data_IF_330420884188
#
_entry.id   IF_330420884188
#
_cell.length_a   1.000
_cell.length_b   1.000
_cell.length_c   1.000
_cell.angle_alpha   90.00
_cell.angle_beta   90.00
_cell.angle_gamma   90.00
#
_symmetry.space_group_name_H-M   'P 1'
#
loop_
_entity.id
_entity.type
_entity.pdbx_description
1 polymer ?
#
# COMPACT_ATOMS: atom_id res chain seq x y z
N UNK A 1 15.88 -31.35 -2.20
CA UNK A 1 16.07 -29.87 -1.79
C UNK A 1 15.47 -29.21 -0.71
N UNK A 2 16.49 -28.61 0.05
CA UNK A 2 16.36 -28.17 1.06
C UNK A 2 15.90 -26.96 0.98
N UNK A 3 14.63 -26.37 1.38
CA UNK A 3 13.65 -25.89 0.88
C UNK A 3 14.24 -24.71 2.05
N UNK A 4 15.59 -23.49 1.54
CA UNK A 4 15.98 -22.34 2.19
C UNK A 4 14.60 -21.06 2.59
N UNK A 5 14.68 -21.21 4.03
CA UNK A 5 13.39 -20.55 4.67
C UNK A 5 13.81 -18.85 3.96
N UNK A 6 13.09 -18.18 3.32
CA UNK A 6 12.66 -16.55 2.81
C UNK A 6 13.24 -16.44 3.89
N UNK A 7 14.38 -14.96 3.49
CA UNK A 7 14.80 -14.17 4.87
C UNK A 7 13.41 -13.40 4.79
N UNK A 8 13.20 -12.50 5.48
CA UNK A 8 12.17 -11.33 5.50
C UNK A 8 12.46 -10.26 4.47
N UNK A 9 13.58 -9.77 3.98
CA UNK A 9 13.62 -9.00 2.75
C UNK A 9 13.12 -9.60 1.54
N UNK A 10 13.39 -11.12 1.10
CA UNK A 10 12.27 -11.90 -0.02
C UNK A 10 11.11 -12.00 0.38
N UNK A 11 10.63 -12.15 1.67
CA UNK A 11 8.98 -11.97 1.90
C UNK A 11 8.79 -10.81 1.75
N UNK A 12 9.11 -9.75 2.10
CA UNK A 12 8.88 -8.58 1.86
C UNK A 12 8.73 -7.94 0.32
N UNK A 13 9.21 -8.24 -0.84
CA UNK A 13 9.55 -8.37 -2.01
C UNK A 13 8.18 -9.26 -2.60
N UNK A 14 8.40 -10.27 -2.35
CA UNK A 14 7.08 -11.09 -2.85
C UNK A 14 5.98 -10.42 -2.33
N UNK A 15 5.79 -9.99 -1.22
CA UNK A 15 4.78 -9.30 -0.99
C UNK A 15 3.90 -7.53 -1.78
N UNK A 16 4.95 -7.13 -1.61
CA UNK A 16 5.27 -5.68 -2.34
C UNK A 16 4.57 -5.78 -3.87
N UNK A 17 5.11 -6.60 -4.40
CA UNK A 17 4.98 -7.26 -6.19
C UNK A 17 3.99 -7.29 -6.57
N UNK A 18 2.97 -7.58 -6.04
CA UNK A 18 1.69 -7.57 -6.14
C UNK A 18 0.63 -6.20 -6.13
N UNK A 19 0.44 -5.70 -5.03
CA UNK A 19 0.63 -4.29 -4.78
C UNK A 19 0.90 -3.22 -5.50
N UNK A 20 2.37 -3.51 -6.07
CA UNK A 20 3.13 -2.36 -7.26
C UNK A 20 2.01 -2.67 -8.56
N UNK A 21 1.85 -4.02 -9.08
CA UNK A 21 1.34 -4.41 -10.33
C UNK A 21 0.05 -3.70 -9.85
N UNK A 22 -0.92 -3.89 -9.45
CA UNK A 22 -1.80 -2.96 -8.71
C UNK A 22 -1.85 -2.06 -9.44
N UNK A 23 -1.22 -0.85 -8.37
CA UNK A 23 -1.06 0.57 -8.04
C UNK A 23 -0.58 1.11 -9.69
N UNK A 24 0.06 0.28 -10.36
CA UNK A 24 0.66 0.52 -11.41
C UNK A 24 -0.50 0.73 -12.82
N UNK A 25 -1.94 -0.07 -12.54
CA UNK A 25 -3.23 -0.33 -13.20
C UNK A 25 -4.01 0.81 -12.31
N UNK A 26 -4.03 1.08 -11.32
CA UNK A 26 -4.91 2.13 -10.21
C UNK A 26 -5.23 2.94 -11.07
N UNK A 27 -3.31 3.90 -11.05
CA UNK A 27 -3.62 5.08 -11.46
C UNK A 27 -4.05 5.84 -12.82
N UNK A 28 -3.71 5.19 -13.58
CA UNK A 28 -3.87 5.28 -14.88
C UNK A 28 -5.36 5.28 -15.08
N UNK A 29 -6.31 4.08 -14.35
CA UNK A 29 -7.41 4.40 -14.60
C UNK A 29 -8.56 4.85 -14.03
N UNK A 30 -7.52 5.36 -12.61
CA UNK A 30 -8.41 6.47 -11.67
C UNK A 30 -7.99 8.07 -12.59
N UNK A 31 -7.33 7.86 -13.06
CA UNK A 31 -6.42 9.51 -13.97
C UNK A 31 -7.95 9.37 -14.89
N UNK A 32 -7.94 7.92 -15.76
CA UNK A 32 -8.74 7.97 -17.13
C UNK A 32 -9.89 8.37 -16.46
N UNK A 33 -10.71 7.53 -15.05
CA UNK A 33 -12.03 8.11 -14.68
C UNK A 33 -12.56 9.34 -14.06
N UNK A 34 -11.46 10.51 -14.24
CA UNK A 34 -11.93 11.65 -14.01
C UNK A 34 -11.76 12.17 -15.30
N UNK A 35 -11.20 11.81 -16.31
CA UNK A 35 -11.05 12.68 -17.32
C UNK A 35 -12.73 12.67 -17.87
N UNK A 36 -13.04 11.20 -17.89
CA UNK A 36 -14.79 11.22 -17.79
C UNK A 36 -16.10 11.80 -17.14
N UNK A 37 -15.14 12.76 -16.56
CA UNK A 37 -15.82 13.80 -15.76
C UNK A 37 -16.04 13.18 -13.72
N UNK A 38 -15.92 12.46 -13.37
CA UNK A 38 -16.25 11.41 -12.29
C UNK A 38 -15.83 12.45 -11.33
N UNK A 39 -16.53 12.47 -10.10
CA UNK A 39 -15.91 13.62 -9.50
C UNK A 39 -14.71 13.11 -8.48
N UNK A 40 -13.85 13.64 -8.13
CA UNK A 40 -12.79 13.62 -6.96
C UNK A 40 -12.94 12.66 -5.97
N UNK A 41 -13.55 13.15 -4.75
CA UNK A 41 -14.70 12.04 -3.93
C UNK A 41 -14.79 10.59 -4.14
N UNK A 42 -15.33 10.42 -5.43
CA UNK A 42 -15.74 8.85 -5.64
C UNK A 42 -14.43 8.05 -6.74
N UNK A 43 -13.22 8.76 -7.10
CA UNK A 43 -12.18 8.25 -7.61
C UNK A 43 -10.92 8.43 -6.65
N UNK A 44 -11.60 9.24 -5.24
CA UNK A 44 -10.42 9.20 -4.14
C UNK A 44 -10.50 7.36 -3.30
N UNK A 45 -11.58 7.22 -3.51
CA UNK A 45 -12.23 5.69 -2.87
C UNK A 45 -10.95 4.61 -3.65
N UNK A 46 -10.73 4.67 -4.77
CA UNK A 46 -10.22 3.91 -5.72
C UNK A 46 -8.63 4.28 -5.72
N UNK A 47 -7.61 5.14 -4.24
CA UNK A 47 -7.11 5.51 -4.78
C UNK A 47 -6.22 4.91 -4.32
N UNK A 48 -4.63 5.45 -3.70
CA UNK A 48 -3.31 4.35 -3.79
C UNK A 48 -3.24 4.34 -2.05
N UNK A 49 -4.36 5.33 -1.28
CA UNK A 49 -4.30 5.05 0.36
C UNK A 49 -4.87 4.10 0.54
N UNK A 50 -6.09 3.73 -0.50
CA UNK A 50 -7.27 2.68 0.15
C UNK A 50 -6.20 1.73 -0.31
N UNK A 51 -6.16 1.44 -1.04
CA UNK A 51 -5.24 -0.17 -1.54
C UNK A 51 -3.78 -0.28 -0.47
N UNK A 52 -3.47 0.90 0.13
CA UNK A 52 -2.72 0.60 1.21
C UNK A 52 -3.12 0.10 2.32
N UNK A 53 -4.21 0.40 2.84
CA UNK A 53 -4.94 0.10 3.91
C UNK A 53 -5.33 -1.71 3.63
N UNK A 54 -6.03 -1.54 2.33
CA UNK A 54 -6.49 -3.27 2.62
C UNK A 54 -4.96 -3.92 2.28
N UNK A 55 -4.06 -3.36 1.81
CA UNK A 55 -2.91 -4.68 1.57
C UNK A 55 -2.40 -4.73 3.26
N UNK A 56 -2.45 -3.80 3.75
CA UNK A 56 -1.88 -3.48 5.86
C UNK A 56 -2.85 -4.73 5.94
N UNK A 57 -4.26 -4.60 6.39
CA UNK A 57 -5.08 -5.39 6.36
C UNK A 57 -4.76 -6.92 6.20
N UNK A 58 -4.63 -7.22 5.06
CA UNK A 58 -4.01 -8.62 4.26
C UNK A 58 -3.06 -9.04 5.07
N UNK A 59 -2.40 -8.20 4.75
CA UNK A 59 -0.36 -8.99 4.86
C UNK A 59 -0.75 -8.94 6.90
N UNK A 60 -1.36 -8.15 7.39
CA UNK A 60 -1.64 -8.16 9.18
C UNK A 60 -2.20 -9.52 9.40
N UNK A 61 -3.87 -9.91 8.69
CA UNK A 61 -4.33 -11.19 8.67
C UNK A 61 -3.34 -12.49 8.37
N UNK A 62 -2.95 -12.44 7.63
CA UNK A 62 -1.76 -13.80 6.81
C UNK A 62 -0.38 -13.21 7.84
N UNK A 63 0.38 -12.49 8.16
CA UNK A 63 1.27 -11.96 9.09
C UNK A 63 1.14 -12.90 10.63
N UNK A 64 -0.18 -12.76 10.91
CA UNK A 64 -0.01 -12.35 12.45
C UNK A 64 0.44 -13.35 13.34
N UNK A 65 0.69 -14.74 12.69
CA UNK A 65 1.14 -15.78 13.52
C UNK A 65 2.82 -15.45 13.45
N UNK A 66 3.17 -14.80 12.81
CA UNK A 66 5.24 -15.05 12.55
C UNK A 66 5.79 -14.26 13.34
N UNK A 67 6.75 -14.77 13.63
CA UNK A 67 7.77 -14.16 14.78
C UNK A 67 8.17 -12.56 13.98
N UNK A 68 8.06 -12.31 13.36
CA UNK A 68 8.86 -11.52 11.82
C UNK A 68 7.88 -10.31 11.25
N UNK A 69 6.27 -10.77 11.77
CA UNK A 69 5.48 -10.08 11.02
C UNK A 69 5.18 -8.81 11.00
N UNK A 70 5.33 -7.24 12.13
CA UNK A 70 5.50 -6.78 12.04
C UNK A 70 7.18 -5.48 11.24
N UNK A 71 8.35 -6.70 10.75
CA UNK A 71 9.25 -6.60 10.23
C UNK A 71 8.63 -6.90 8.30
N UNK A 72 8.30 -7.65 8.45
CA UNK A 72 7.54 -7.78 6.71
C UNK A 72 6.63 -7.26 6.48
N UNK A 73 5.86 -6.61 7.19
CA UNK A 73 4.86 -5.71 7.06
C UNK A 73 5.36 -4.06 6.76
N UNK A 74 6.40 -3.97 7.31
CA UNK A 74 7.19 -2.87 7.38
C UNK A 74 7.98 -2.56 6.33
N UNK A 75 8.97 -3.70 5.74
CA UNK A 75 9.86 -3.91 5.05
C UNK A 75 8.68 -3.97 3.19
N UNK A 76 7.81 -4.47 3.64
CA UNK A 76 6.50 -4.43 2.35
C UNK A 76 6.44 -3.04 1.89
N UNK A 77 5.63 -2.45 3.08
CA UNK A 77 5.25 -1.24 2.88
C UNK A 77 6.20 -0.33 2.07
N UNK A 78 7.35 -0.33 3.20
CA UNK A 78 8.53 0.99 2.41
C UNK A 78 8.72 0.50 0.78
N UNK A 79 9.25 -1.14 0.39
CA UNK A 79 9.20 -1.13 -0.86
C UNK A 79 7.78 -0.55 -1.93
N UNK A 80 7.10 -1.14 -1.63
CA UNK A 80 5.58 -0.77 -2.55
C UNK A 80 5.13 0.29 -2.16
N UNK A 81 5.34 1.53 -1.57
CA UNK A 81 4.73 2.92 -0.83
C UNK A 81 5.49 3.91 -2.08
N UNK A 82 7.07 4.10 -2.63
CA UNK A 82 7.56 4.43 -2.97
C UNK A 82 7.40 4.36 -4.57
N UNK A 83 7.14 3.17 -5.15
CA UNK A 83 7.24 2.26 -6.32
C UNK A 83 5.48 2.58 -6.56
N UNK A 84 4.68 2.96 -5.69
CA UNK A 84 3.32 2.62 -6.59
C UNK A 84 2.94 4.04 -6.72
N UNK A 85 3.83 5.38 -6.22
CA UNK A 85 3.66 6.58 -6.76
C UNK A 85 4.62 7.24 -7.68
N UNK A 86 5.46 6.39 -8.35
CA UNK A 86 5.69 6.82 -9.63
C UNK A 86 4.82 6.84 -10.72
N UNK A 87 3.95 6.04 -10.83
CA UNK A 87 2.89 6.29 -11.99
C UNK A 87 2.20 7.85 -11.75
N UNK A 88 2.10 8.64 -10.59
CA UNK A 88 0.94 9.62 -9.97
C UNK A 88 2.18 10.60 -10.48
N UNK A 89 3.64 10.56 -10.40
CA UNK A 89 4.50 11.42 -11.05
C UNK A 89 4.49 11.78 -12.49
N UNK A 90 4.47 10.67 -12.72
CA UNK A 90 4.57 10.52 -14.68
C UNK A 90 2.95 10.95 -15.30
N UNK A 91 1.58 11.12 -14.31
CA UNK A 91 0.55 11.44 -14.78
C UNK A 91 0.52 12.83 -14.47
N UNK A 92 1.15 13.21 -13.14
CA UNK A 92 1.28 14.83 -12.84
C UNK A 92 1.92 15.42 -13.82
N UNK A 93 3.17 14.79 -14.78
CA UNK A 93 3.79 15.36 -15.93
C UNK A 93 2.90 15.41 -16.89
N UNK A 94 2.37 14.34 -17.36
CA UNK A 94 1.40 14.59 -18.53
C UNK A 94 0.06 15.68 -18.43
N UNK A 95 -0.64 15.82 -17.26
CA UNK A 95 -1.06 16.75 -16.96
C UNK A 95 -1.18 17.91 -17.08
N UNK A 96 0.35 18.36 -16.84
CA UNK A 96 0.52 19.74 -16.75
C UNK A 96 1.34 20.12 -17.92
N UNK A 97 2.06 19.04 -18.70
CA UNK A 97 2.66 19.62 -20.06
C UNK A 97 1.62 19.30 -20.79
N UNK A 98 0.61 18.91 -20.75
CA UNK A 98 -0.97 19.01 -21.72
C UNK A 98 -2.25 19.85 -21.39
N UNK A 99 -1.53 20.89 -20.33
CA UNK A 99 -2.87 21.50 -19.75
C UNK A 99 -3.71 20.97 -19.23
N UNK A 100 -4.00 19.61 -19.17
CA UNK A 100 -5.34 18.86 -19.22
C UNK A 100 -6.04 19.38 -17.84
N UNK A 101 -5.81 19.61 -16.83
CA UNK A 101 -6.27 20.67 -15.72
C UNK A 101 -7.45 19.42 -14.58
N UNK A 102 -6.75 18.36 -14.62
CA UNK A 102 -7.19 17.42 -14.00
C UNK A 102 -6.54 17.36 -12.14
N UNK A 103 -7.13 17.10 -10.89
CA UNK A 103 -6.63 17.40 -9.58
C UNK A 103 -4.70 16.50 -9.62
N UNK A 104 -4.48 16.01 -10.48
CA UNK A 104 -2.49 16.07 -10.54
C UNK A 104 -1.96 17.27 -11.24
N UNK A 105 -3.14 18.49 -11.83
CA UNK A 105 -2.46 19.49 -12.49
C UNK A 105 -2.05 21.33 -10.98
N UNK A 106 -1.67 20.18 -9.99
CA UNK A 106 -1.54 21.43 -8.81
C UNK A 106 0.25 21.22 -8.08
N UNK A 107 0.81 22.29 -8.06
CA UNK A 107 1.81 22.34 -7.08
C UNK A 107 3.47 21.78 -7.08
N UNK A 108 3.77 21.96 -8.22
CA UNK A 108 5.15 21.83 -8.46
C UNK A 108 6.08 22.49 -9.80
N UNK A 109 7.36 23.31 -9.62
CA UNK A 109 8.08 23.88 -10.56
C UNK A 109 8.12 22.75 -11.37
N UNK A 110 9.03 21.53 -11.23
CA UNK A 110 9.44 20.88 -12.18
C UNK A 110 9.13 19.02 -11.43
N UNK A 111 9.20 17.96 -13.31
CA UNK A 111 8.91 16.77 -13.17
C UNK A 111 9.76 15.98 -11.75
N UNK A 112 11.09 16.98 -11.27
CA UNK A 112 12.35 16.33 -10.03
C UNK A 112 11.61 16.45 -8.31
N UNK A 113 10.72 17.52 -8.56
CA UNK A 113 10.07 18.40 -7.30
C UNK A 113 8.19 17.12 -7.21
N UNK A 114 7.95 16.87 -8.33
CA UNK A 114 6.73 16.15 -8.22
C UNK A 114 7.11 14.88 -8.00
N UNK A 115 8.30 14.00 -8.52
CA UNK A 115 8.65 12.82 -8.10
C UNK A 115 9.00 12.81 -6.61
N UNK A 116 9.99 13.46 -6.17
CA UNK A 116 10.12 13.42 -4.92
C UNK A 116 9.34 13.74 -3.61
N UNK A 117 8.64 14.24 -4.11
CA UNK A 117 7.34 14.82 -2.76
C UNK A 117 7.01 13.18 -3.23
N UNK A 118 5.69 13.10 -4.89
CA UNK A 118 4.63 11.79 -4.32
C UNK A 118 5.95 10.94 -3.82
N UNK A 119 7.25 10.74 -4.39
CA UNK A 119 8.22 9.38 -3.83
C UNK A 119 8.40 9.52 -2.12
N UNK A 120 7.89 10.18 -1.88
CA UNK A 120 8.90 10.71 -0.05
C UNK A 120 7.55 11.30 0.65
N UNK A 121 7.06 12.13 0.84
CA UNK A 121 5.76 13.06 1.16
C UNK A 121 4.62 11.77 1.21
N UNK A 122 4.41 11.76 -0.12
CA UNK A 122 3.13 10.65 -1.03
C UNK A 122 3.35 9.36 -0.10
N UNK A 123 4.69 8.27 -0.14
CA UNK A 123 4.66 7.28 0.42
C UNK A 123 4.51 7.29 1.88
N UNK A 124 5.03 8.47 2.66
CA UNK A 124 4.55 8.61 3.65
C UNK A 124 3.58 8.53 4.40
N UNK A 125 2.35 9.54 4.02
CA UNK A 125 1.03 9.53 4.16
C UNK A 125 0.51 7.93 3.87
N UNK A 126 0.62 7.25 3.26
CA UNK A 126 0.42 6.04 2.81
C UNK A 126 0.92 4.55 3.79
N UNK A 127 1.94 5.27 4.01
CA UNK A 127 3.25 4.24 5.07
C UNK A 127 2.56 4.00 6.63
N UNK A 128 2.52 5.53 7.23
CA UNK A 128 2.01 5.44 8.34
C UNK A 128 0.58 5.29 8.85
N UNK A 129 -0.13 5.68 8.44
CA UNK A 129 -1.42 4.93 8.34
C UNK A 129 -1.59 3.20 8.13
N UNK A 130 -1.09 3.07 7.21
CA UNK A 130 -0.78 1.55 6.61
C UNK A 130 -0.19 0.61 7.50
N UNK A 131 0.89 1.02 7.95
CA UNK A 131 1.09 0.51 9.20
C UNK A 131 1.09 0.15 10.61
N UNK A 132 0.11 1.49 10.60
CA UNK A 132 -0.46 1.12 12.04
C UNK A 132 -1.82 0.45 12.21
N UNK A 133 -2.11 0.88 11.21
CA UNK A 133 -3.61 -0.46 10.78
C UNK A 133 -3.25 -1.73 10.60
N UNK A 134 -2.13 -2.23 9.87
CA UNK A 134 -1.40 -3.25 9.99
C UNK A 134 -0.97 -3.99 11.35
N UNK A 135 -0.41 -3.63 11.70
CA UNK A 135 0.04 -3.43 13.20
C UNK A 135 -1.19 -3.65 14.20
N UNK A 136 -2.30 -3.30 14.24
CA UNK A 136 -3.31 -3.50 14.96
C UNK A 136 -4.20 -4.65 14.52
N UNK A 137 -4.09 -4.96 13.01
CA UNK A 137 -4.40 -6.27 12.47
C UNK A 137 -3.79 -7.44 12.74
N UNK A 138 -2.43 -7.38 12.85
CA UNK A 138 -1.71 -8.64 13.53
C UNK A 138 -2.01 -8.63 15.12
N UNK A 139 -2.01 -7.37 16.02
CA UNK A 139 -1.68 -7.73 17.02
C UNK A 139 -3.60 -8.77 17.47
N UNK A 140 -4.87 -7.80 16.93
CA UNK A 140 -5.44 -8.61 17.15
C UNK A 140 -5.82 -10.29 16.61
N UNK A 141 -4.87 -10.52 15.59
CA UNK A 141 -4.68 -11.91 15.62
C UNK A 141 -4.15 -12.26 16.40
N UNK A 142 -3.39 -12.17 16.84
CA UNK A 142 -2.43 -13.09 17.65
C UNK A 142 -3.11 -12.98 18.83
N UNK A 143 -4.14 -12.29 19.31
CA UNK A 143 -4.91 -11.97 20.68
C UNK A 143 -5.95 -13.33 20.38
N UNK A 144 -6.36 -13.86 18.84
CA UNK A 144 -7.65 -14.28 18.72
C UNK A 144 -7.58 -15.70 18.64
N UNK A 145 -5.56 -16.25 18.56
CA UNK A 145 -4.99 -17.16 18.44
C UNK A 145 -4.72 -17.39 19.93
N UNK A 146 -4.30 -16.43 20.80
CA UNK A 146 -4.24 -17.19 22.60
C UNK A 146 -5.59 -17.63 22.90
N UNK A 147 -6.61 -16.84 22.62
CA UNK A 147 -8.20 -17.09 22.75
C UNK A 147 -8.59 -18.68 22.84
N UNK A 148 -8.18 -19.16 21.34
CA UNK A 148 -8.54 -20.08 20.70
C UNK A 148 -7.16 -21.25 21.45
N UNK A 149 -6.50 -20.87 21.87
CA UNK A 149 -5.47 -22.04 22.37
C UNK A 149 -6.10 -22.17 24.26
N UNK A 150 -6.34 -21.35 24.69
CA UNK A 150 -6.81 -21.36 26.44
C UNK A 150 -7.97 -21.74 26.41
N UNK A 151 -8.95 -21.87 25.05
CA UNK A 151 -10.17 -23.05 25.29
C UNK A 151 -10.01 -24.05 26.17
N UNK A 152 -11.05 -24.25 27.09
CA UNK A 152 -10.79 -25.51 27.98
C UNK A 152 -11.89 -26.41 26.93
N UNK A 153 -10.87 -27.65 26.99
CA UNK A 153 -11.64 -28.52 26.11
C UNK A 153 -13.13 -29.00 26.69
N UNK A 154 -14.48 -28.17 26.15
CA UNK A 154 -15.13 -29.03 26.82
C UNK A 154 -15.38 -30.61 26.40
N UNK A 155 -15.36 -31.35 27.84
CA UNK A 155 -15.66 -32.88 27.93
C UNK A 155 -16.90 -33.43 27.47
N UNK A 156 -17.27 -33.91 25.73
CA UNK A 156 -18.27 -34.50 25.75
C UNK A 156 -18.47 -36.38 26.54
#
# INVERSE_FOLDING_TARGET
MKNKEKTSLQQAIYYAKAPIIIALILTPVRYGLELLGLPENAIFIIGLLWLTLGIAIYLGIKLGNQKQAYKILLLSLLIYSPISRIPVAILWWVDTKWEIGTHYGLYYDNFGQALLNHVIYGSLVQLVPGFLLGIVTITIMRYRKTLTKNKPLENG
#
